data_IF_342466474607
#
_entry.id   IF_342466474607
#
_cell.length_a   1.000
_cell.length_b   1.000
_cell.length_c   1.000
_cell.angle_alpha   90.00
_cell.angle_beta   90.00
_cell.angle_gamma   90.00
#
_symmetry.space_group_name_H-M   'P 1'
#
loop_
_entity.id
_entity.type
_entity.pdbx_description
1 polymer ?
#
# COMPACT_ATOMS: atom_id res chain seq x y z
N UNK A 1 4.93 -23.91 9.29
CA UNK A 1 3.80 -23.06 9.40
C UNK A 1 4.01 -21.46 9.28
N UNK A 2 4.11 -21.15 8.40
CA UNK A 2 4.13 -19.76 7.88
C UNK A 2 2.88 -19.03 7.64
N UNK A 3 2.42 -17.91 8.48
CA UNK A 3 1.62 -16.68 7.99
C UNK A 3 0.05 -17.64 8.26
N UNK A 4 -0.41 -17.82 9.17
CA UNK A 4 -2.40 -17.27 9.77
C UNK A 4 -2.60 -16.27 10.23
N UNK A 5 -2.21 -15.02 9.94
CA UNK A 5 -2.68 -13.76 11.08
C UNK A 5 -3.34 -12.87 10.88
N UNK A 6 -2.82 -12.80 9.27
CA UNK A 6 -3.39 -11.22 8.62
C UNK A 6 -4.63 -11.71 7.65
N UNK A 7 -4.99 -12.60 6.56
CA UNK A 7 -6.10 -12.78 6.23
C UNK A 7 -7.69 -13.01 7.08
N UNK A 8 -7.38 -13.64 8.30
CA UNK A 8 -8.72 -13.74 8.89
C UNK A 8 -9.43 -12.18 9.55
N UNK A 9 -8.98 -11.15 9.42
CA UNK A 9 -9.29 -10.05 10.16
C UNK A 9 -9.78 -9.09 8.63
N UNK A 10 -9.24 -9.12 7.52
CA UNK A 10 -9.72 -8.23 6.59
C UNK A 10 -10.88 -9.15 5.52
N UNK A 11 -10.86 -10.29 5.64
CA UNK A 11 -12.22 -11.04 5.09
C UNK A 11 -13.45 -11.04 5.68
N UNK A 12 -12.94 -10.95 6.98
CA UNK A 12 -14.07 -10.56 7.97
C UNK A 12 -14.30 -9.19 7.90
N UNK A 13 -14.07 -8.58 7.82
CA UNK A 13 -14.42 -6.87 7.41
C UNK A 13 -14.81 -6.55 6.16
N UNK A 14 -14.90 -7.49 5.10
CA UNK A 14 -15.41 -7.23 3.65
C UNK A 14 -17.31 -7.37 3.85
N UNK A 15 -17.82 -5.83 3.27
CA UNK A 15 -18.82 -5.85 3.82
C UNK A 15 -19.46 -4.86 4.57
N UNK A 16 -18.55 -4.59 5.95
CA UNK A 16 -18.99 -3.98 6.41
C UNK A 16 -18.79 -2.75 6.32
N UNK A 17 -19.68 -1.36 6.95
CA UNK A 17 -19.78 0.24 6.30
C UNK A 17 -18.72 0.49 6.97
N UNK A 18 -17.68 1.66 6.29
CA UNK A 18 -16.39 1.76 6.17
C UNK A 18 -15.17 1.12 5.68
N UNK A 19 -15.38 0.03 5.26
CA UNK A 19 -14.58 -1.05 5.08
C UNK A 19 -14.96 -1.10 3.54
N UNK A 20 -15.32 -0.19 2.64
CA UNK A 20 -15.60 -0.44 1.44
C UNK A 20 -14.41 -0.61 0.53
N UNK A 21 -13.20 -0.11 1.14
CA UNK A 21 -12.32 0.31 0.41
C UNK A 21 -10.97 -1.21 0.21
N UNK A 22 -11.93 -2.14 0.71
CA UNK A 22 -10.99 -3.50 0.83
C UNK A 22 -11.51 -4.01 -0.27
N UNK A 23 -12.41 -3.68 -1.01
CA UNK A 23 -12.45 -4.34 -2.68
C UNK A 23 -11.92 -3.56 -3.52
N UNK A 24 -11.33 -2.86 -3.47
CA UNK A 24 -10.32 -2.20 -4.07
C UNK A 24 -9.42 -2.58 -4.15
N UNK A 25 -8.37 -2.19 -5.41
CA UNK A 25 -6.76 -2.90 -5.64
C UNK A 25 -6.06 -2.21 -4.20
N UNK A 26 -5.16 -2.51 -3.88
CA UNK A 26 -4.21 -1.76 -2.87
C UNK A 26 -3.58 -0.43 -3.45
N UNK A 27 -3.68 0.51 -2.39
CA UNK A 27 -3.50 1.76 -3.51
C UNK A 27 -3.41 2.52 -1.93
N UNK A 28 -2.92 3.95 -2.38
CA UNK A 28 -2.44 4.71 -1.13
C UNK A 28 -3.19 5.90 -0.95
N UNK A 29 -4.09 6.38 -0.16
CA UNK A 29 -4.99 7.62 -0.04
C UNK A 29 -4.00 8.83 0.43
N UNK A 30 -4.53 9.88 -0.25
CA UNK A 30 -3.23 10.99 0.83
C UNK A 30 -4.31 12.49 0.86
N UNK A 31 -4.78 12.81 1.98
CA UNK A 31 -5.26 13.81 2.67
C UNK A 31 -4.39 14.96 3.12
N UNK A 32 -4.72 16.18 2.86
CA UNK A 32 -4.47 17.33 2.97
C UNK A 32 -5.32 18.37 3.12
N UNK A 33 -5.80 18.84 4.51
CA UNK A 33 -6.43 20.03 5.08
C UNK A 33 -5.55 21.63 4.94
N UNK A 34 -5.54 22.03 4.22
CA UNK A 34 -5.27 23.61 4.71
C UNK A 34 -5.97 24.31 3.13
N UNK A 35 -5.26 25.75 3.32
CA UNK A 35 -5.55 26.91 1.65
C UNK A 35 -5.24 25.82 0.46
N UNK A 36 -6.02 26.44 -0.09
CA UNK A 36 -5.60 25.33 -1.51
C UNK A 36 -4.24 25.57 -2.40
N UNK A 37 -3.71 26.73 -2.07
CA UNK A 37 -1.89 26.78 -2.53
C UNK A 37 -1.24 26.33 -1.71
N UNK A 38 -1.53 26.26 -0.18
CA UNK A 38 -0.26 25.49 0.53
C UNK A 38 -0.61 23.68 0.39
N UNK A 39 -2.14 23.62 0.18
CA UNK A 39 -2.98 22.40 -0.03
C UNK A 39 -2.30 21.54 -1.53
N UNK A 40 -2.33 21.79 -2.44
CA UNK A 40 -1.29 21.91 -4.04
C UNK A 40 -0.21 21.55 -3.59
N UNK A 41 0.77 22.10 -2.65
CA UNK A 41 2.07 22.42 -2.75
C UNK A 41 2.54 20.64 -1.64
N UNK A 42 1.29 20.70 -0.70
CA UNK A 42 1.77 19.69 0.23
C UNK A 42 1.60 18.39 -0.58
N UNK A 43 0.24 18.26 -1.25
CA UNK A 43 -0.11 17.36 -1.88
C UNK A 43 1.08 17.06 -3.20
N UNK A 44 1.16 17.59 -3.54
CA UNK A 44 1.87 17.56 -4.64
C UNK A 44 3.65 16.82 -4.41
N UNK A 45 3.98 17.48 -3.33
CA UNK A 45 5.58 16.95 -2.46
C UNK A 45 5.36 15.31 -2.02
N UNK A 46 3.53 15.21 -1.65
CA UNK A 46 3.55 14.14 -0.60
C UNK A 46 3.41 12.83 -1.73
N UNK A 47 2.46 13.31 -2.83
CA UNK A 47 2.73 12.43 -4.08
C UNK A 47 3.69 12.13 -4.75
N UNK A 48 5.22 12.79 -4.74
CA UNK A 48 6.61 12.81 -5.06
C UNK A 48 7.37 11.73 -4.26
N UNK A 49 7.21 12.01 -2.67
CA UNK A 49 7.79 10.58 -1.95
C UNK A 49 7.04 9.43 -2.06
N UNK A 50 6.08 9.09 -2.08
CA UNK A 50 5.33 7.77 -2.48
C UNK A 50 5.23 7.33 -3.14
N UNK A 51 5.48 7.69 -4.65
CA UNK A 51 6.16 7.29 -5.80
C UNK A 51 7.09 6.94 -5.96
N UNK A 52 8.49 7.64 -5.08
CA UNK A 52 9.66 7.42 -5.04
C UNK A 52 10.15 6.22 -4.51
N UNK A 53 9.11 6.16 -3.08
CA UNK A 53 8.82 4.98 -1.81
C UNK A 53 8.53 3.66 -2.70
N UNK A 54 7.41 3.50 -3.73
CA UNK A 54 6.93 2.37 -4.27
C UNK A 54 7.75 2.21 -5.00
N UNK A 55 8.67 3.13 -6.25
CA UNK A 55 9.56 2.44 -7.22
C UNK A 55 10.91 1.75 -6.29
N UNK A 56 11.21 2.20 -5.09
CA UNK A 56 12.46 1.30 -4.71
C UNK A 56 11.65 0.50 -4.07
N UNK A 57 10.80 -0.01 -3.50
CA UNK A 57 10.21 -1.21 -2.95
C UNK A 57 10.17 -2.05 -3.67
N UNK A 58 9.72 -1.96 -4.97
CA UNK A 58 9.94 -3.00 -6.13
C UNK A 58 11.41 -3.33 -6.46
N UNK A 59 12.33 -2.73 -6.35
CA UNK A 59 13.88 -2.83 -6.94
C UNK A 59 14.08 -4.11 -5.78
N UNK A 60 13.66 -3.71 -4.66
CA UNK A 60 14.01 -4.59 -3.77
C UNK A 60 13.45 -6.10 -4.02
N UNK A 61 12.28 -6.09 -4.81
CA UNK A 61 11.33 -7.28 -4.44
C UNK A 61 12.00 -8.40 -5.56
N UNK A 62 12.24 -7.21 -6.70
CA UNK A 62 12.26 -8.17 -8.16
C UNK A 62 14.32 -9.43 -7.91
N UNK A 63 14.68 -8.83 -6.96
CA UNK A 63 16.29 -9.60 -6.88
C UNK A 63 16.64 -10.70 -6.17
N UNK A 64 14.90 -11.32 -5.68
CA UNK A 64 15.07 -12.82 -5.62
C UNK A 64 14.45 -13.72 -6.38
N UNK A 65 15.16 -14.32 -7.52
CA UNK A 65 15.07 -15.42 -8.27
C UNK A 65 14.39 -16.47 -7.59
N UNK A 66 13.12 -16.69 -8.67
CA UNK A 66 12.17 -17.66 -7.90
C UNK A 66 13.49 -19.39 -7.42
N UNK A 67 13.95 -19.16 -8.48
CA UNK A 67 14.97 -20.80 -8.07
C UNK A 67 15.53 -20.52 -6.63
N UNK A 68 15.83 -19.96 -5.80
CA UNK A 68 16.07 -19.88 -4.35
C UNK A 68 15.31 -20.19 -3.24
N UNK A 69 13.59 -20.53 -4.14
CA UNK A 69 12.75 -20.35 -2.59
C UNK A 69 11.78 -21.79 -3.04
N UNK A 70 12.93 -23.25 -3.63
CA UNK A 70 12.40 -24.24 -3.37
C UNK A 70 13.03 -25.50 -2.02
N UNK A 71 13.53 -24.78 -1.68
CA UNK A 71 14.56 -25.74 -0.24
C UNK A 71 13.64 -25.11 0.90
N UNK A 72 13.02 -25.66 1.30
CA UNK A 72 13.01 -26.28 3.02
C UNK A 72 11.42 -25.80 3.35
#
# INVERSE_FOLDING_TARGET
>A
MYGIGTQNHEEANTGKPNWEHLNENLHVVLTVEDFENRAKARLAKASEYINLFLKESMKGWSAVPVSDMEDH
#
